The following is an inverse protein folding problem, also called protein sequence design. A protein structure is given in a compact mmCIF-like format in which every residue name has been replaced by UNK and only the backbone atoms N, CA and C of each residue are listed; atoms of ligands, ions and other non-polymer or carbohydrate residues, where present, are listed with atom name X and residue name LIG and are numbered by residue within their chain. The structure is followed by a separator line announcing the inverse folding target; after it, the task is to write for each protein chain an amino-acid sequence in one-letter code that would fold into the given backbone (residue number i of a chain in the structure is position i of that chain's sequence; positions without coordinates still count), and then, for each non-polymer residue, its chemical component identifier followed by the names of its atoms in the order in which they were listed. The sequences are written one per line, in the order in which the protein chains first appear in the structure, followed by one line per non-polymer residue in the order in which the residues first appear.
data_IF_379785730414
#
_entry.id   IF_379785730414
#
_cell.length_a   1.000
_cell.length_b   1.000
_cell.length_c   1.000
_cell.angle_alpha   90.00
_cell.angle_beta   90.00
_cell.angle_gamma   90.00
#
_symmetry.space_group_name_H-M   'P 1'
#
loop_
_entity.id
_entity.type
_entity.pdbx_description
1 polymer ?
#
# COMPACT_ATOMS: atom_id res chain seq x y z
N UNK A 1 5.68 -11.53 -18.24
CA UNK A 1 5.05 -11.84 -17.07
C UNK A 1 4.04 -10.82 -16.85
N UNK A 2 2.77 -10.88 -16.15
CA UNK A 2 2.16 -10.13 -16.27
C UNK A 2 2.16 -8.99 -15.05
N UNK A 3 1.69 -7.75 -15.12
CA UNK A 3 1.97 -6.96 -14.03
C UNK A 3 0.60 -6.96 -13.20
N UNK A 4 0.57 -6.73 -11.89
CA UNK A 4 -0.38 -6.59 -11.13
C UNK A 4 -0.58 -4.79 -10.35
N UNK A 5 -1.57 -4.83 -10.12
CA UNK A 5 -2.17 -3.03 -9.92
C UNK A 5 -3.25 -3.59 -8.82
N UNK A 6 -3.09 -2.73 -7.64
CA UNK A 6 -3.48 -2.67 -6.26
C UNK A 6 -3.81 -0.77 -6.22
N UNK A 7 -5.20 -0.75 -6.22
CA UNK A 7 -5.79 0.65 -6.22
C UNK A 7 -6.33 0.87 -4.81
N UNK A 8 -5.68 1.77 -4.15
CA UNK A 8 -5.87 2.51 -2.77
C UNK A 8 -6.32 4.12 -3.26
N UNK A 9 -7.08 4.91 -1.98
CA UNK A 9 -6.81 6.08 -2.00
C UNK A 9 -6.07 6.59 -1.80
N UNK A 10 -5.56 7.94 -2.02
CA UNK A 10 -4.34 8.87 -1.80
C UNK A 10 -4.54 9.44 -1.04
N UNK A 11 -3.07 9.56 0.35
CA UNK A 11 -3.57 10.17 1.28
C UNK A 11 -3.26 11.79 1.46
N UNK A 12 -3.64 12.72 2.71
CA UNK A 12 -3.73 14.15 2.34
C UNK A 12 -2.28 14.28 3.15
N UNK A 13 -1.65 15.11 2.46
CA UNK A 13 -0.04 15.34 2.97
C UNK A 13 -0.22 16.91 3.64
N UNK A 14 0.07 17.16 4.66
CA UNK A 14 0.82 18.44 5.79
C UNK A 14 2.11 18.87 5.09
N UNK A 15 2.90 18.95 4.21
CA UNK A 15 3.81 19.32 3.94
C UNK A 15 4.60 18.70 3.03
N UNK A 16 5.29 18.89 1.98
CA UNK A 16 6.44 18.05 1.32
C UNK A 16 7.37 17.22 1.63
N UNK A 17 7.60 17.01 2.54
CA UNK A 17 8.52 16.29 3.57
C UNK A 17 7.72 14.89 3.94
N UNK A 18 6.46 14.88 4.43
CA UNK A 18 5.46 14.44 4.59
C UNK A 18 4.94 13.09 3.54
N UNK A 19 4.53 13.75 2.38
CA UNK A 19 4.87 13.72 0.82
C UNK A 19 5.91 12.46 0.43
N UNK A 20 7.14 13.27 0.56
CA UNK A 20 8.58 12.46 0.18
C UNK A 20 8.75 10.93 1.08
N UNK A 21 8.22 10.78 2.33
CA UNK A 21 8.70 9.74 2.89
C UNK A 21 7.47 8.56 2.55
N UNK A 22 6.13 9.37 2.09
CA UNK A 22 4.94 8.55 1.79
C UNK A 22 5.42 7.36 0.66
N UNK A 23 5.51 8.40 -0.56
CA UNK A 23 6.44 7.72 -1.31
C UNK A 23 7.53 7.02 -1.71
N UNK A 24 8.48 7.21 -0.64
CA UNK A 24 9.96 6.69 -0.58
C UNK A 24 9.31 5.14 0.09
N UNK A 25 8.43 5.30 1.00
CA UNK A 25 8.26 3.96 1.59
C UNK A 25 7.40 3.02 0.48
N UNK A 26 6.39 3.42 -0.19
CA UNK A 26 5.71 2.55 -1.52
C UNK A 26 6.94 2.38 -2.40
N UNK A 27 7.88 3.18 -2.65
CA UNK A 27 9.00 2.89 -4.06
C UNK A 27 9.90 1.74 -2.98
N UNK A 28 9.99 1.60 -2.18
CA UNK A 28 10.62 0.49 -1.66
C UNK A 28 10.25 -0.25 -1.02
N UNK A 29 8.78 -1.04 -1.53
CA UNK A 29 8.13 -2.35 -1.49
C UNK A 29 8.44 -3.31 -2.46
N UNK A 30 8.76 -4.34 -1.96
CA UNK A 30 9.48 -5.59 -2.55
C UNK A 30 8.42 -5.67 -4.05
N UNK A 31 9.32 -5.79 -5.21
CA UNK A 31 8.57 -5.88 -6.39
C UNK A 31 7.48 -4.71 -7.08
N UNK A 32 7.80 -3.23 -6.22
CA UNK A 32 7.30 -2.19 -6.95
C UNK A 32 7.53 -1.58 -8.32
N UNK A 33 6.96 -1.26 -9.46
CA UNK A 33 6.85 -1.19 -10.91
C UNK A 33 6.75 0.45 -10.80
N UNK A 34 5.49 0.76 -10.34
CA UNK A 34 5.15 2.57 -10.23
C UNK A 34 3.97 2.68 -9.60
N UNK A 35 3.88 3.74 -9.35
CA UNK A 35 2.63 4.68 -8.92
C UNK A 35 2.21 5.60 -9.52
N UNK A 36 0.87 5.96 -10.12
CA UNK A 36 0.28 6.74 -10.32
C UNK A 36 -0.81 7.52 -9.96
N UNK A 37 -1.16 8.44 -9.15
CA UNK A 37 -2.54 9.24 -9.54
C UNK A 37 -3.11 9.37 -10.31
N UNK A 38 -4.15 9.01 -10.28
CA UNK A 38 -5.76 8.86 -10.62
C UNK A 38 -6.89 9.90 -10.32
N UNK A 39 -7.34 11.23 -10.29
CA UNK A 39 -8.62 11.41 -9.16
C UNK A 39 -7.79 11.32 -7.76
N UNK A 40 -8.61 10.93 -6.63
CA UNK A 40 -8.23 10.62 -5.20
C UNK A 40 -7.45 9.02 -5.04
N UNK A 41 -7.59 8.93 -6.12
CA UNK A 41 -6.72 7.30 -5.59
C UNK A 41 -5.36 7.09 -6.38
N UNK A 42 -4.34 6.22 -5.57
CA UNK A 42 -3.27 5.66 -6.49
C UNK A 42 -3.70 4.30 -7.19
N UNK A 43 -2.64 4.47 -7.42
CA UNK A 43 -2.62 3.35 -8.76
C UNK A 43 -1.02 2.42 -8.34
N UNK A 44 -1.24 1.57 -7.94
CA UNK A 44 0.10 0.96 -7.34
C UNK A 44 0.77 -0.35 -8.10
N UNK A 45 1.46 0.00 -9.07
CA UNK A 45 1.76 -1.26 -9.66
C UNK A 45 2.97 -2.65 -9.57
N UNK A 46 2.90 -3.55 -9.79
CA UNK A 46 4.06 -5.00 -8.73
C UNK A 46 4.16 -5.30 -10.51
N UNK A 47 5.49 -5.74 -10.17
CA UNK A 47 5.97 -6.57 -11.10
C UNK A 47 5.53 -8.01 -11.62
N UNK A 48 4.90 -8.50 -10.84
CA UNK A 48 3.55 -10.02 -10.51
C UNK A 48 3.09 -9.84 -9.68
N UNK A 49 2.46 -10.52 -8.70
CA UNK A 49 1.66 -10.40 -7.38
C UNK A 49 2.86 -10.60 -6.45
N UNK A 50 2.21 -9.18 -6.03
CA UNK A 50 2.98 -8.82 -4.63
C UNK A 50 3.55 -10.11 -3.65
N UNK A 51 4.24 -9.94 -3.18
CA UNK A 51 4.95 -10.75 -1.82
C UNK A 51 4.24 -10.85 -0.51
N UNK A 52 4.11 -11.56 0.32
CA UNK A 52 3.16 -11.65 1.57
C UNK A 52 4.42 -10.10 2.27
N UNK A 53 5.18 -9.94 2.11
CA UNK A 53 6.23 -9.08 2.76
C UNK A 53 5.59 -7.75 2.51
N UNK A 54 5.40 -7.51 0.90
CA UNK A 54 5.30 -6.49 0.40
C UNK A 54 3.67 -5.93 0.69
N UNK A 55 2.79 -7.13 0.92
CA UNK A 55 1.43 -6.97 1.39
C UNK A 55 1.70 -6.53 2.68
N UNK A 56 2.50 -7.07 3.61
CA UNK A 56 2.57 -6.51 4.96
C UNK A 56 3.16 -5.00 5.49
N UNK A 57 4.33 -4.78 4.23
CA UNK A 57 4.61 -3.59 4.72
C UNK A 57 3.43 -1.90 4.01
N UNK A 58 2.22 -2.94 2.49
CA UNK A 58 1.72 -1.98 2.27
C UNK A 58 0.49 -1.68 2.66
N UNK A 59 0.33 -2.53 4.04
CA UNK A 59 -0.81 -2.49 4.85
C UNK A 59 -0.31 -1.31 6.03
N UNK A 60 1.11 -1.43 6.12
CA UNK A 60 1.06 -0.41 7.62
C UNK A 60 1.78 0.97 6.56
N UNK A 61 1.73 1.22 5.38
CA UNK A 61 1.94 2.44 5.26
C UNK A 61 0.47 2.85 5.31
N UNK A 62 -0.54 2.33 4.73
CA UNK A 62 -1.77 3.21 4.66
C UNK A 62 -2.23 2.79 5.81
N UNK A 63 -2.19 2.05 6.90
CA UNK A 63 -2.52 2.73 8.20
C UNK A 63 -1.37 3.86 8.92
N UNK A 64 -0.34 3.96 8.59
CA UNK A 64 0.48 5.22 9.00
C UNK A 64 -0.05 6.47 8.45
N UNK A 65 -0.84 6.47 7.25
CA UNK A 65 -1.57 7.37 6.43
C UNK A 65 -3.15 7.40 6.55
N UNK A 66 -3.80 6.45 7.30
CA UNK A 66 -5.24 6.68 7.59
C UNK A 66 -5.69 6.45 6.11
N UNK A 67 -5.40 5.60 5.24
CA UNK A 67 -5.73 5.06 4.45
C UNK A 67 -6.30 3.74 4.33
N UNK A 68 -7.74 3.42 3.54
CA UNK A 68 -8.90 2.48 4.15
C UNK A 68 -7.70 1.38 3.40
N UNK A 69 -7.99 0.23 3.87
CA UNK A 69 -6.99 -1.07 3.86
C UNK A 69 -7.95 -1.81 3.37
N UNK A 70 -9.36 -1.45 2.80
CA UNK A 70 -10.21 -2.54 2.27
C UNK A 70 -9.54 -3.75 0.95
N UNK A 71 -9.35 -2.48 0.13
CA UNK A 71 -8.89 -2.86 -1.00
C UNK A 71 -8.02 -3.86 -0.88
N UNK A 72 -6.53 -4.17 0.02
CA UNK A 72 -5.92 -5.19 0.17
C UNK A 72 -6.49 -6.00 0.86
N UNK A 73 -7.72 -6.33 1.59
CA UNK A 73 -8.48 -7.63 1.32
C UNK A 73 -8.09 -8.63 1.07
N UNK A 74 -8.40 -8.94 -0.68
CA UNK A 74 -8.06 -10.32 -0.71
C UNK A 74 -6.93 -10.69 -1.14
N UNK A 75 -5.62 -9.78 -1.02
CA UNK A 75 -4.67 -10.28 -0.70
C UNK A 75 -4.25 -10.90 1.04
N UNK A 76 -5.09 -11.09 1.99
CA UNK A 76 -4.46 -11.64 2.87
C UNK A 76 -4.28 -13.26 3.34
N UNK A 77 -3.52 -13.65 3.14
CA UNK A 77 -3.22 -14.88 3.14
C UNK A 77 -2.94 -15.51 4.71
N UNK A 78 -2.84 -17.21 4.61
CA UNK A 78 -1.80 -17.45 5.88
C UNK A 78 -0.79 -17.44 6.57
N UNK A 79 -0.47 -16.57 5.32
CA UNK A 79 1.61 -16.02 5.38
C UNK A 79 1.41 -14.73 6.12
N UNK A 80 0.48 -13.71 5.90
CA UNK A 80 0.37 -12.39 6.04
C UNK A 80 -0.65 -11.98 7.33
N UNK A 81 -1.29 -13.10 7.83
CA UNK A 81 -3.14 -12.30 8.43
C UNK A 81 -2.38 -12.40 9.72
N UNK A 82 -1.40 -13.02 10.54
CA UNK A 82 -1.08 -12.58 11.59
C UNK A 82 -0.40 -10.93 12.11
N UNK A 83 0.07 -10.12 11.24
CA UNK A 83 -0.37 -8.97 11.20
C UNK A 83 -1.66 -7.99 12.16
N UNK A 84 -1.32 -7.81 12.85
CA UNK A 84 -2.16 -6.68 14.11
C UNK A 84 -2.45 -6.00 13.19
N UNK A 85 -2.21 -5.07 12.79
CA UNK A 85 -3.05 -3.99 11.64
C UNK A 85 -4.17 -4.12 10.69
N UNK A 86 -4.29 -5.76 10.88
CA UNK A 86 -5.10 -6.02 9.88
C UNK A 86 -6.91 -5.92 10.47
N UNK A 87 -6.49 -5.34 11.84
CA UNK A 87 -7.56 -5.72 12.76
C UNK A 87 -7.88 -4.42 13.66
N UNK A 88 -6.69 -3.49 13.31
CA UNK A 88 -7.33 -1.72 13.97
C UNK A 88 -8.18 -0.91 12.78
N UNK A 89 -9.16 0.21 13.63
CA UNK A 89 -9.11 0.68 12.46
C UNK A 89 -8.56 1.69 12.33
N UNK A 90 -8.45 2.38 11.13
CA UNK A 90 -7.71 3.91 10.68
C UNK A 90 -7.82 4.74 12.09
N UNK A 91 -6.93 5.24 12.72
CA UNK A 91 -7.43 6.11 13.64
C UNK A 91 -7.63 7.18 13.57
#
# INVERSE_FOLDING_TARGET
MKSMEIIIEGPSFYDEEDENIFFNALYALPGFLSVKGKGLNLHIQFKSSPSDEAVKQLVVICRRWFIDIAPLLPLKNQNNSGLVLWHEPAS
#
